data_IF_999439418911
#
_entry.id   IF_999439418911
#
_cell.length_a   1.000
_cell.length_b   1.000
_cell.length_c   1.000
_cell.angle_alpha   90.00
_cell.angle_beta   90.00
_cell.angle_gamma   90.00
#
_symmetry.space_group_name_H-M   'P 1'
#
loop_
_entity.id
_entity.type
_entity.pdbx_description
1 polymer ?
#
# COMPACT_ATOMS: atom_id res chain seq x y z
N UNK A 1 55.55 -44.15 -53.79
CA UNK A 1 54.63 -43.66 -53.50
C UNK A 1 53.64 -44.65 -53.11
N UNK A 2 53.25 -44.83 -51.92
CA UNK A 2 52.23 -45.73 -51.32
C UNK A 2 51.02 -46.12 -52.14
N UNK A 3 50.09 -46.94 -52.78
CA UNK A 3 49.64 -48.36 -51.84
C UNK A 3 48.36 -47.84 -51.66
N UNK A 4 47.15 -48.54 -52.31
CA UNK A 4 46.23 -49.69 -52.03
C UNK A 4 44.23 -48.63 -51.28
N UNK A 5 43.70 -49.49 -52.00
CA UNK A 5 42.21 -49.97 -51.31
C UNK A 5 41.27 -48.88 -50.75
N UNK A 6 39.67 -49.67 -50.96
CA UNK A 6 38.75 -50.11 -51.34
C UNK A 6 37.58 -49.88 -50.87
N UNK A 7 36.80 -50.16 -52.33
CA UNK A 7 35.07 -50.69 -51.96
C UNK A 7 34.51 -49.61 -50.72
N UNK A 8 32.61 -49.50 -51.18
CA UNK A 8 31.98 -48.87 -50.51
C UNK A 8 31.05 -49.38 -49.33
N UNK A 9 30.52 -49.00 -48.46
CA UNK A 9 29.33 -49.28 -47.47
C UNK A 9 28.27 -48.65 -46.91
N UNK A 10 27.30 -49.02 -47.34
CA UNK A 10 26.13 -48.35 -46.84
C UNK A 10 25.65 -48.54 -45.57
N UNK A 11 25.89 -47.45 -44.77
CA UNK A 11 25.48 -47.01 -43.69
C UNK A 11 25.54 -45.98 -43.19
N UNK A 12 24.95 -44.47 -43.46
CA UNK A 12 24.44 -43.56 -43.04
C UNK A 12 22.96 -42.79 -43.48
N UNK A 13 22.25 -43.46 -42.70
CA UNK A 13 20.68 -43.81 -42.80
C UNK A 13 19.67 -43.91 -41.60
N UNK A 14 20.85 -44.03 -40.37
CA UNK A 14 20.43 -44.65 -39.23
C UNK A 14 20.86 -44.49 -37.77
N UNK A 15 21.15 -43.00 -37.85
CA UNK A 15 21.67 -42.06 -36.91
C UNK A 15 21.46 -40.98 -36.03
N UNK A 16 20.25 -40.64 -36.75
CA UNK A 16 19.26 -39.22 -36.54
C UNK A 16 18.12 -39.71 -36.06
N UNK A 17 17.58 -40.71 -34.93
CA UNK A 17 16.02 -40.20 -34.65
C UNK A 17 16.46 -41.58 -33.24
N UNK A 18 17.56 -41.45 -32.55
CA UNK A 18 17.68 -41.82 -31.87
C UNK A 18 18.62 -40.81 -30.90
N UNK A 19 18.53 -40.02 -30.71
CA UNK A 19 19.45 -38.95 -29.80
C UNK A 19 18.12 -37.58 -29.53
N UNK A 20 16.90 -37.83 -30.34
CA UNK A 20 16.27 -37.25 -29.56
C UNK A 20 15.16 -37.30 -28.98
N UNK A 21 14.91 -38.79 -28.53
CA UNK A 21 14.20 -39.21 -27.32
C UNK A 21 14.33 -39.73 -26.29
N UNK A 22 15.76 -38.96 -26.14
CA UNK A 22 16.14 -39.08 -24.58
C UNK A 22 16.67 -37.46 -24.49
N UNK A 23 15.32 -36.71 -24.48
CA UNK A 23 15.49 -35.27 -24.05
C UNK A 23 13.95 -35.10 -24.06
N UNK A 24 13.26 -35.89 -23.09
CA UNK A 24 11.91 -35.88 -22.49
C UNK A 24 12.05 -36.33 -20.87
N UNK A 25 12.10 -35.69 -20.45
CA UNK A 25 11.75 -36.38 -18.96
C UNK A 25 13.25 -35.61 -18.19
N UNK A 26 13.35 -34.20 -18.26
CA UNK A 26 13.46 -33.02 -17.03
C UNK A 26 13.49 -32.11 -17.30
N UNK A 27 11.82 -31.51 -17.50
CA UNK A 27 10.96 -30.56 -17.50
C UNK A 27 11.05 -29.95 -16.28
N UNK A 28 11.88 -29.59 -15.29
CA UNK A 28 11.31 -28.84 -14.28
C UNK A 28 9.54 -28.96 -13.88
N UNK A 29 9.80 -30.00 -12.99
CA UNK A 29 9.17 -29.59 -11.38
C UNK A 29 9.82 -28.95 -10.55
N UNK A 30 9.16 -27.26 -11.64
CA UNK A 30 9.04 -26.56 -10.34
C UNK A 30 7.93 -27.16 -9.40
N UNK A 31 8.06 -27.82 -8.40
CA UNK A 31 7.51 -27.77 -7.11
C UNK A 31 6.94 -26.57 -6.72
N UNK A 32 5.57 -25.75 -7.12
CA UNK A 32 4.97 -25.37 -6.40
C UNK A 32 5.19 -25.38 -4.80
N UNK A 33 6.30 -24.75 -4.37
CA UNK A 33 6.30 -24.33 -2.90
C UNK A 33 4.76 -23.84 -2.29
N UNK A 34 4.12 -24.68 -2.32
CA UNK A 34 2.92 -24.03 -1.54
C UNK A 34 3.39 -23.24 -0.56
N UNK A 35 3.53 -22.55 -0.45
CA UNK A 35 4.07 -21.42 0.71
C UNK A 35 2.57 -21.43 2.00
N UNK A 36 2.93 -22.08 2.27
CA UNK A 36 1.59 -21.57 3.51
C UNK A 36 1.87 -20.33 4.04
N UNK A 37 0.79 -19.62 3.97
CA UNK A 37 0.43 -18.20 4.53
C UNK A 37 0.76 -18.41 5.73
N UNK A 38 1.48 -17.02 5.48
CA UNK A 38 2.09 -17.30 8.03
C UNK A 38 0.46 -17.44 8.01
N UNK A 39 0.53 -17.75 9.25
CA UNK A 39 -1.10 -18.30 10.09
C UNK A 39 -1.47 -16.63 10.69
N UNK A 40 -0.67 -16.21 11.15
CA UNK A 40 -0.77 -14.69 11.60
C UNK A 40 -1.18 -14.01 10.77
N UNK A 41 -0.81 -13.89 9.34
CA UNK A 41 -1.73 -13.01 8.30
C UNK A 41 -2.96 -13.67 7.97
N UNK A 42 -3.44 -14.44 7.72
CA UNK A 42 -4.63 -14.63 8.12
C UNK A 42 -5.36 -14.88 8.82
N UNK A 43 -5.27 -14.82 10.31
CA UNK A 43 -5.66 -14.85 11.60
C UNK A 43 -5.37 -13.15 11.87
N UNK A 44 -4.67 -12.14 11.35
CA UNK A 44 -4.87 -10.88 11.54
C UNK A 44 -6.11 -10.22 11.51
N UNK A 45 -6.55 -9.46 12.81
CA UNK A 45 -7.89 -8.85 12.38
C UNK A 45 -7.60 -7.77 13.36
N UNK A 46 -7.10 -6.37 12.88
CA UNK A 46 -7.15 -5.06 13.64
C UNK A 46 -8.25 -5.00 13.96
N UNK A 47 -8.29 -3.79 15.54
CA UNK A 47 -9.32 -3.10 15.90
C UNK A 47 -9.37 -2.22 14.68
N UNK A 48 -11.12 -2.17 14.46
CA UNK A 48 -11.20 -0.75 13.65
C UNK A 48 -12.19 0.50 14.06
N UNK A 49 -11.97 1.44 14.03
CA UNK A 49 -12.81 2.71 14.95
C UNK A 49 -12.64 3.67 14.15
N UNK A 50 -14.25 4.23 14.40
CA UNK A 50 -14.40 5.50 13.41
C UNK A 50 -14.17 6.97 14.17
N UNK A 51 -13.49 8.16 14.31
CA UNK A 51 -13.48 9.41 14.49
C UNK A 51 -13.36 10.21 13.16
N UNK A 52 -14.62 10.48 13.17
CA UNK A 52 -14.63 11.32 11.47
C UNK A 52 -13.82 12.86 11.89
N UNK A 53 -13.47 13.10 11.31
CA UNK A 53 -12.87 14.88 11.02
C UNK A 53 -13.91 15.64 10.41
N UNK A 54 -13.97 16.85 11.10
CA UNK A 54 -14.46 17.76 11.09
C UNK A 54 -14.80 18.02 9.47
N UNK A 55 -15.78 18.32 8.93
CA UNK A 55 -16.32 18.49 7.52
C UNK A 55 -15.64 19.87 6.73
N UNK A 56 -14.95 20.99 7.58
CA UNK A 56 -14.15 21.70 7.05
C UNK A 56 -13.00 21.21 6.52
N UNK A 57 -12.66 19.72 6.85
CA UNK A 57 -11.14 19.27 6.88
C UNK A 57 -11.20 18.39 5.25
N UNK A 58 -12.56 18.36 4.55
CA UNK A 58 -12.21 17.04 3.85
C UNK A 58 -13.06 17.93 2.69
N UNK A 59 -13.31 17.68 1.88
CA UNK A 59 -13.97 17.77 0.06
C UNK A 59 -14.70 16.70 -0.18
N UNK A 60 -15.61 17.13 -1.25
CA UNK A 60 -15.76 16.37 -2.56
C UNK A 60 -14.75 15.94 -3.60
N UNK A 61 -13.90 14.53 -3.77
CA UNK A 61 -13.68 14.28 -4.94
C UNK A 61 -14.23 15.23 -6.40
N UNK A 62 -13.00 15.88 -6.98
CA UNK A 62 -14.25 16.43 -8.04
C UNK A 62 -13.82 15.76 -9.47
N UNK A 63 -15.33 15.52 -10.55
CA UNK A 63 -15.27 14.93 -11.46
C UNK A 63 -14.59 15.59 -12.57
N UNK A 64 -14.36 16.99 -12.76
CA UNK A 64 -14.11 17.73 -13.95
C UNK A 64 -12.25 18.56 -12.40
N UNK A 65 -11.58 18.94 -13.55
CA UNK A 65 -10.09 20.07 -13.14
C UNK A 65 -10.81 21.28 -13.13
N UNK A 66 -10.17 22.49 -12.83
CA UNK A 66 -10.16 23.71 -12.73
C UNK A 66 -10.48 24.52 -14.58
N UNK A 67 -9.66 23.26 -15.48
CA UNK A 67 -9.53 23.43 -16.82
C UNK A 67 -10.89 23.24 -17.37
N UNK A 68 -11.84 22.45 -17.37
CA UNK A 68 -13.09 21.68 -17.45
C UNK A 68 -12.74 20.10 -18.16
N UNK A 69 -11.51 20.05 -18.18
CA UNK A 69 -11.03 18.57 -18.12
C UNK A 69 -11.58 17.25 -17.41
N UNK A 70 -11.75 16.24 -17.91
CA UNK A 70 -13.06 15.02 -16.81
C UNK A 70 -11.92 15.03 -16.14
N UNK A 71 -11.87 14.48 -15.04
CA UNK A 71 -11.02 13.66 -14.16
C UNK A 71 -11.47 12.09 -13.68
N UNK A 72 -10.17 10.90 -14.19
CA UNK A 72 -10.85 9.96 -14.55
C UNK A 72 -9.52 8.91 -13.64
N UNK A 73 -8.66 9.39 -12.50
CA UNK A 73 -7.07 9.07 -12.30
C UNK A 73 -7.85 7.28 -11.12
N UNK A 74 -6.87 6.66 -11.57
CA UNK A 74 -6.92 5.43 -10.70
C UNK A 74 -6.93 5.91 -9.48
N UNK A 75 -7.10 5.26 -8.25
CA UNK A 75 -6.97 5.62 -7.03
C UNK A 75 -5.42 4.98 -6.81
N UNK A 76 -4.49 5.57 -6.07
CA UNK A 76 -3.14 5.77 -5.12
C UNK A 76 -3.68 5.38 -3.81
N UNK A 77 -2.67 4.61 -3.08
CA UNK A 77 -1.74 4.80 -1.66
C UNK A 77 -1.13 5.84 -1.36
N UNK A 78 -1.40 7.43 -0.36
CA UNK A 78 -0.18 7.57 -0.06
C UNK A 78 0.63 7.10 1.63
N UNK A 79 0.85 7.07 1.61
CA UNK A 79 1.51 6.65 2.94
C UNK A 79 2.34 7.93 4.01
N UNK A 80 1.19 8.14 4.75
CA UNK A 80 2.08 9.25 5.57
C UNK A 80 2.76 8.87 7.41
N UNK A 81 3.22 9.87 7.75
CA UNK A 81 3.59 9.43 9.09
C UNK A 81 3.17 10.62 10.03
N UNK A 82 2.84 10.79 11.14
CA UNK A 82 1.49 11.83 12.27
C UNK A 82 3.10 12.69 12.92
N UNK A 83 3.87 12.00 13.28
CA UNK A 83 5.02 13.14 13.88
C UNK A 83 4.05 13.21 15.32
N UNK A 84 3.24 12.72 15.96
CA UNK A 84 2.25 13.04 17.11
C UNK A 84 1.38 12.25 17.27
N UNK A 85 0.87 11.77 18.25
CA UNK A 85 -0.15 10.85 18.70
C UNK A 85 -1.01 10.26 18.06
N UNK A 86 -1.34 9.03 17.54
CA UNK A 86 -2.88 9.15 17.14
C UNK A 86 -3.94 9.71 17.51
N UNK A 87 -3.76 9.84 19.19
CA UNK A 87 -5.19 10.80 19.47
C UNK A 87 -5.02 12.22 19.49
N UNK A 88 -3.78 12.66 19.41
CA UNK A 88 -3.27 14.14 18.61
C UNK A 88 -3.85 14.60 17.57
N UNK A 89 -3.40 13.69 16.68
CA UNK A 89 -3.73 13.78 14.97
C UNK A 89 -5.79 13.76 14.84
N UNK A 90 -5.92 12.94 15.75
CA UNK A 90 -7.46 12.55 15.76
C UNK A 90 -7.96 14.10 15.98
N UNK A 91 -8.08 14.54 17.11
CA UNK A 91 -8.02 16.02 17.35
C UNK A 91 -8.11 17.10 16.93
N UNK A 92 -6.72 17.09 15.81
CA UNK A 92 -6.53 18.27 15.01
C UNK A 92 -7.62 18.08 14.27
N UNK A 93 -7.86 16.62 13.22
CA UNK A 93 -8.59 16.55 12.58
C UNK A 93 -10.35 16.90 12.73
N UNK A 94 -10.58 16.75 13.84
CA UNK A 94 -11.87 17.51 15.01
C UNK A 94 -12.32 18.54 15.04
N UNK A 95 -11.09 19.27 14.91
CA UNK A 95 -10.65 20.57 15.05
C UNK A 95 -11.37 21.68 13.58
N UNK A 96 -12.14 22.10 13.57
CA UNK A 96 -12.45 23.03 12.31
C UNK A 96 -12.06 24.15 12.42
N UNK A 97 -11.58 24.42 10.20
CA UNK A 97 -10.69 24.61 9.94
C UNK A 97 -10.98 25.27 8.91
N UNK A 98 -11.31 26.25 8.22
CA UNK A 98 -12.30 27.31 7.41
C UNK A 98 -10.79 28.09 6.47
N UNK A 99 -9.44 28.22 6.96
CA UNK A 99 -8.58 28.76 5.90
C UNK A 99 -8.39 27.50 5.18
N UNK A 100 -7.84 27.20 3.85
CA UNK A 100 -7.81 25.98 3.43
C UNK A 100 -6.35 25.83 3.35
N UNK A 101 -5.33 26.66 3.61
CA UNK A 101 -4.05 26.50 4.18
C UNK A 101 -3.79 25.65 5.55
N UNK A 102 -5.02 25.46 6.19
CA UNK A 102 -4.90 25.41 7.95
C UNK A 102 -5.44 23.78 7.72
N UNK A 103 -6.82 23.43 7.01
CA UNK A 103 -7.28 22.36 6.66
C UNK A 103 -5.97 20.89 6.33
N UNK A 104 -6.23 19.85 6.95
CA UNK A 104 -5.11 18.74 6.73
C UNK A 104 -6.80 17.65 6.88
N UNK A 105 -6.36 16.46 6.67
CA UNK A 105 -6.92 14.92 6.95
C UNK A 105 -6.39 14.12 6.50
N UNK A 106 -6.41 12.39 6.81
CA UNK A 106 -6.38 11.50 5.87
C UNK A 106 -7.69 10.72 5.82
N UNK A 107 -7.81 9.59 4.81
CA UNK A 107 -8.91 8.99 5.35
C UNK A 107 -8.83 7.91 6.54
N UNK A 108 -7.48 7.01 6.68
CA UNK A 108 -7.15 6.40 7.59
C UNK A 108 -5.65 6.38 8.65
N UNK A 109 -5.71 6.56 9.76
CA UNK A 109 -4.72 6.25 10.69
C UNK A 109 -4.33 4.82 11.29
N UNK A 110 -3.43 4.30 11.20
CA UNK A 110 -3.06 3.28 11.77
C UNK A 110 -2.27 3.91 12.81
N UNK A 111 -2.75 3.28 14.46
CA UNK A 111 -2.24 3.30 16.23
C UNK A 111 -1.14 2.50 15.88
N UNK A 112 0.04 3.09 16.67
CA UNK A 112 1.45 2.10 17.02
C UNK A 112 0.89 0.42 17.25
N UNK A 113 -0.37 0.14 17.76
CA UNK A 113 -1.05 -1.33 17.91
C UNK A 113 -1.22 -2.16 17.23
N UNK A 114 -1.92 -1.58 15.99
CA UNK A 114 -2.37 -1.95 14.66
C UNK A 114 -3.48 -1.24 14.32
N UNK A 115 -4.37 -0.69 15.30
CA UNK A 115 -6.06 -0.22 15.70
C UNK A 115 -6.13 0.96 14.17
N UNK A 116 -7.04 0.72 13.51
CA UNK A 116 -7.42 1.14 12.04
C UNK A 116 -8.00 2.56 12.76
N UNK A 117 -8.04 3.54 12.69
CA UNK A 117 -8.67 4.96 12.87
C UNK A 117 -9.62 5.78 11.54
N UNK A 118 -10.62 5.16 11.27
CA UNK A 118 -11.45 5.75 10.31
C UNK A 118 -11.60 7.56 10.29
N UNK A 119 -11.15 8.58 9.73
CA UNK A 119 -11.09 9.87 9.51
C UNK A 119 -11.78 10.36 8.61
N UNK A 120 -11.35 9.69 7.19
CA UNK A 120 -12.47 10.33 6.45
C UNK A 120 -13.19 9.35 5.03
N UNK A 121 -14.11 9.26 5.03
CA UNK A 121 -14.75 8.75 3.91
C UNK A 121 -13.61 8.57 2.63
N UNK A 122 -13.61 7.55 2.09
CA UNK A 122 -12.42 7.13 0.71
C UNK A 122 -13.01 7.79 -0.35
N UNK A 123 -15.18 8.04 -0.53
CA UNK A 123 -15.80 9.07 -1.22
C UNK A 123 -15.54 10.28 -1.66
N UNK A 124 -14.92 10.78 0.18
CA UNK A 124 -14.23 12.18 -0.02
C UNK A 124 -12.89 12.09 -0.61
N UNK A 125 -12.44 13.67 -0.81
CA UNK A 125 -11.51 13.85 -0.80
C UNK A 125 -11.08 14.74 0.59
N UNK A 126 -9.66 13.93 1.30
CA UNK A 126 -8.70 14.21 1.90
C UNK A 126 -8.00 15.12 1.95
N UNK A 127 -7.52 16.21 2.86
CA UNK A 127 -6.26 16.99 2.56
C UNK A 127 -4.82 16.51 3.03
N UNK A 128 -4.52 15.79 2.25
CA UNK A 128 -2.83 14.86 2.50
C UNK A 128 -1.99 15.12 2.07
N UNK A 129 -1.80 15.47 0.90
CA UNK A 129 -1.04 16.06 0.28
C UNK A 129 -0.18 17.31 -0.43
N UNK A 130 -0.98 18.52 -0.22
CA UNK A 130 -0.94 19.64 -0.64
C UNK A 130 -0.53 19.65 -2.06
N UNK A 131 1.29 20.52 -2.90
CA UNK A 131 1.46 20.53 -3.96
C UNK A 131 2.06 19.12 -4.12
N UNK A 132 1.19 18.11 -5.26
CA UNK A 132 1.94 16.85 -5.32
C UNK A 132 1.47 16.30 -6.64
N UNK A 133 2.66 15.63 -7.27
CA UNK A 133 2.40 14.94 -8.13
C UNK A 133 2.80 13.41 -8.03
N UNK A 134 1.44 12.24 -8.67
CA UNK A 134 2.19 11.01 -8.58
C UNK A 134 2.88 10.31 -10.12
N UNK A 135 4.09 9.63 -10.04
CA UNK A 135 4.45 9.40 -11.66
C UNK A 135 4.16 8.10 -11.80
N UNK A 136 3.45 7.98 -12.17
CA UNK A 136 2.52 6.65 -13.19
C UNK A 136 3.20 6.42 -14.18
N UNK A 137 2.70 5.06 -14.58
CA UNK A 137 2.93 4.20 -15.73
C UNK A 137 2.62 5.32 -17.10
N UNK A 138 1.37 5.85 -17.41
CA UNK A 138 1.30 6.65 -17.89
C UNK A 138 1.84 7.95 -18.18
N UNK A 139 2.78 8.43 -17.49
CA UNK A 139 3.21 9.68 -16.74
C UNK A 139 3.13 10.38 -15.64
N UNK A 140 3.23 12.08 -15.01
CA UNK A 140 2.98 12.37 -14.44
C UNK A 140 1.20 12.83 -14.06
N UNK A 141 1.13 12.50 -13.09
CA UNK A 141 -0.76 12.50 -12.82
C UNK A 141 -0.90 13.60 -11.40
N UNK A 142 -1.54 14.65 -11.41
CA UNK A 142 -2.35 15.52 -10.19
C UNK A 142 -3.62 16.21 -10.87
N UNK A 143 -4.43 16.35 -10.06
CA UNK A 143 -5.50 16.86 -10.13
C UNK A 143 -5.42 18.72 -9.53
N UNK A 144 -5.74 19.63 -10.44
CA UNK A 144 -5.88 20.98 -9.54
C UNK A 144 -7.31 21.25 -9.53
N UNK A 145 -7.78 21.81 -8.74
CA UNK A 145 -9.55 21.90 -8.23
C UNK A 145 -9.71 23.31 -7.75
N UNK A 146 -8.07 24.19 -7.44
CA UNK A 146 -8.37 25.41 -6.82
C UNK A 146 -8.22 26.46 -8.29
N UNK A 147 -8.47 27.20 -8.18
CA UNK A 147 -7.12 28.84 -9.53
C UNK A 147 -6.16 28.80 -8.10
N UNK A 148 -5.98 29.01 -7.29
CA UNK A 148 -5.00 29.99 -6.48
C UNK A 148 -4.10 28.39 -5.92
N UNK A 149 -4.83 26.87 -5.76
CA UNK A 149 -3.80 26.13 -4.49
C UNK A 149 -3.18 24.75 -6.26
N UNK A 150 -2.00 24.67 -6.00
CA UNK A 150 -1.55 23.79 -6.76
C UNK A 150 -2.38 22.45 -7.08
N UNK A 151 -1.67 21.81 -8.33
CA UNK A 151 -2.22 20.72 -8.90
C UNK A 151 -1.40 19.48 -7.42
N UNK A 152 -2.31 18.62 -7.29
CA UNK A 152 -2.47 17.61 -5.99
C UNK A 152 -2.99 15.84 -6.51
N UNK A 153 -2.18 15.41 -5.64
CA UNK A 153 -2.96 13.65 -5.72
C UNK A 153 -4.09 13.81 -4.97
N UNK A 154 -4.63 14.97 -3.96
CA UNK A 154 -5.83 14.58 -3.18
C UNK A 154 -6.93 13.76 -3.79
N UNK A 155 -7.14 14.65 -5.09
CA UNK A 155 -8.86 14.52 -5.38
C UNK A 155 -8.48 12.57 -5.70
N UNK A 156 -7.76 12.21 -6.43
CA UNK A 156 -7.67 10.49 -6.34
C UNK A 156 -6.73 9.85 -5.31
N UNK A 157 -6.04 10.30 -3.95
CA UNK A 157 -5.53 9.60 -3.40
C UNK A 157 -6.60 9.31 -2.42
N UNK A 158 -5.87 8.04 -2.05
CA UNK A 158 -6.16 7.21 -0.35
C UNK A 158 -5.52 7.37 0.43
N UNK A 159 -5.15 8.44 1.16
CA UNK A 159 -4.52 8.63 2.56
C UNK A 159 -4.15 7.77 3.52
N UNK A 160 -3.01 7.34 3.32
CA UNK A 160 -2.71 6.28 5.27
C UNK A 160 -1.76 7.05 5.86
N UNK A 161 -2.05 7.25 6.69
CA UNK A 161 -1.08 7.98 8.16
C UNK A 161 -0.66 6.39 9.16
N UNK A 162 0.74 6.78 9.21
CA UNK A 162 1.51 5.65 10.50
C UNK A 162 0.98 6.53 11.56
N UNK A 163 0.85 6.25 12.83
CA UNK A 163 1.02 7.11 13.80
C UNK A 163 2.70 6.78 14.21
N UNK A 164 3.37 7.89 14.51
CA UNK A 164 4.90 7.93 14.90
C UNK A 164 5.16 7.01 15.75
N UNK A 165 6.78 6.91 16.42
CA UNK A 165 6.88 6.06 17.39
C UNK A 165 7.47 6.78 18.22
N UNK A 166 7.01 6.99 19.66
CA UNK A 166 7.89 8.07 20.64
C UNK A 166 8.63 9.01 20.25
N UNK A 167 9.87 7.88 19.99
CA UNK A 167 11.43 8.66 19.47
C UNK A 167 11.46 9.26 18.02
N UNK A 168 10.26 9.38 17.35
CA UNK A 168 10.05 10.09 16.25
C UNK A 168 9.20 11.48 16.03
N UNK A 169 8.70 12.17 17.26
CA UNK A 169 7.94 13.35 17.57
C UNK A 169 9.01 14.13 17.82
N UNK A 170 9.90 14.73 16.56
CA UNK A 170 11.03 15.10 16.45
C UNK A 170 11.01 15.80 15.02
N UNK A 171 11.71 16.83 14.46
CA UNK A 171 11.93 17.38 13.19
C UNK A 171 13.47 16.16 12.75
N UNK A 172 13.46 15.33 13.09
CA UNK A 172 15.16 14.31 12.38
C UNK A 172 14.92 13.79 11.71
N UNK A 173 15.63 13.12 11.38
CA UNK A 173 15.10 12.31 9.99
C UNK A 173 15.08 10.81 9.54
N UNK A 174 15.18 10.40 11.15
CA UNK A 174 14.76 9.02 11.26
C UNK A 174 13.93 8.91 12.64
N UNK A 175 13.82 7.76 12.72
CA UNK A 175 13.08 7.12 14.39
C UNK A 175 13.12 5.26 14.06
N UNK A 176 12.75 4.39 15.19
CA UNK A 176 12.54 3.50 15.46
C UNK A 176 12.16 2.80 14.67
N UNK A 177 11.51 3.06 13.70
CA UNK A 177 10.49 2.59 12.70
C UNK A 177 9.05 2.43 13.37
N UNK A 178 8.21 1.90 12.33
CA UNK A 178 6.86 1.28 12.72
C UNK A 178 6.64 -0.06 13.30
N UNK A 179 5.76 -0.67 13.93
CA UNK A 179 5.59 -1.79 14.18
C UNK A 179 4.53 -2.54 13.18
N UNK A 180 5.32 -4.01 13.61
CA UNK A 180 4.59 -5.28 12.86
C UNK A 180 3.22 -5.09 12.23
N UNK A 181 2.51 -4.66 13.83
CA UNK A 181 0.70 -4.74 13.61
C UNK A 181 0.55 -3.43 12.74
N UNK A 182 1.50 -1.97 12.73
CA UNK A 182 1.43 -0.78 11.25
C UNK A 182 1.17 -1.14 10.40
N UNK A 183 2.39 -2.10 9.81
CA UNK A 183 3.02 -2.81 8.42
C UNK A 183 1.81 -4.23 7.88
N UNK A 184 1.24 -4.55 8.55
CA UNK A 184 0.03 -5.36 8.99
C UNK A 184 -1.52 -5.03 8.03
N UNK A 185 -1.75 -4.14 9.21
CA UNK A 185 -2.67 -3.00 9.17
C UNK A 185 -2.83 -2.56 7.50
N UNK A 186 -2.07 -1.77 7.28
CA UNK A 186 -1.61 -1.32 6.21
C UNK A 186 -1.47 -2.00 5.21
N UNK A 187 -0.87 -2.90 5.13
CA UNK A 187 -1.30 -4.33 4.10
C UNK A 187 -2.62 -4.34 3.47
N UNK A 188 -3.18 -4.90 4.67
CA UNK A 188 -4.90 -5.31 4.97
C UNK A 188 -5.40 -4.50 4.05
N UNK A 189 -5.28 -2.90 4.92
CA UNK A 189 -6.30 -1.73 3.83
C UNK A 189 -6.11 -1.63 2.76
N UNK A 190 -5.08 -1.73 2.44
CA UNK A 190 -4.29 -1.15 0.98
C UNK A 190 -5.15 -2.09 0.22
N UNK A 191 -4.63 -3.79 0.41
CA UNK A 191 -5.16 -4.58 -0.58
C UNK A 191 -6.88 -4.95 -0.29
N UNK A 192 -7.43 -4.77 0.52
CA UNK A 192 -8.81 -4.23 0.57
C UNK A 192 -9.57 -3.66 -0.32
N UNK A 193 -8.81 -2.22 -0.66
CA UNK A 193 -9.36 -1.30 -1.46
C UNK A 193 -8.85 -1.54 -2.91
N UNK A 194 -8.12 -3.19 -3.27
CA UNK A 194 -7.90 -3.33 -4.68
C UNK A 194 -6.63 -2.56 -5.17
N UNK A 195 -5.77 -1.67 -4.67
CA UNK A 195 -4.66 -0.76 -5.38
C UNK A 195 -3.71 -1.89 -5.63
N UNK A 196 -3.22 -1.67 -6.20
CA UNK A 196 -1.75 -2.65 -6.95
C UNK A 196 -1.04 -1.98 -6.27
N UNK A 197 0.49 -2.80 -6.30
CA UNK A 197 1.51 -2.02 -5.38
C UNK A 197 2.52 -1.07 -6.39
N UNK A 198 2.33 -0.84 -8.02
CA UNK A 198 2.29 0.23 -8.69
C UNK A 198 2.02 1.55 -8.34
N UNK A 199 0.85 1.35 -7.48
CA UNK A 199 0.15 2.83 -7.15
C UNK A 199 -0.22 3.07 -6.01
N UNK A 200 1.42 2.10 -4.97
CA UNK A 200 1.27 2.43 -3.47
C UNK A 200 2.53 3.74 -3.87
N UNK A 201 1.88 4.63 -2.96
CA UNK A 201 3.47 5.36 -2.89
C UNK A 201 3.28 6.22 -1.36
N UNK A 202 4.77 6.98 -0.99
CA UNK A 202 4.55 8.05 0.03
C UNK A 202 4.52 9.49 -0.49
N UNK A 203 4.15 9.97 1.10
CA UNK A 203 4.16 11.57 0.92
C UNK A 203 5.44 12.12 0.64
N UNK A 204 6.76 12.07 0.41
CA UNK A 204 7.66 12.12 0.24
C UNK A 204 7.82 12.21 -1.49
N UNK A 205 7.64 11.33 -2.04
CA UNK A 205 7.59 10.77 -3.02
C UNK A 205 6.87 11.44 -4.34
N UNK A 206 5.42 11.76 -3.69
CA UNK A 206 4.53 12.41 -4.80
C UNK A 206 4.71 14.21 -4.19
N UNK A 207 5.76 14.80 -3.41
CA UNK A 207 5.65 15.91 -2.79
C UNK A 207 6.43 17.03 -3.68
N UNK A 208 5.93 18.10 -4.08
CA UNK A 208 6.49 19.47 -5.03
C UNK A 208 7.01 20.55 -4.41
N UNK A 209 6.72 20.58 -3.18
CA UNK A 209 7.04 21.63 -2.57
C UNK A 209 8.78 21.17 -1.64
N UNK A 210 9.28 19.83 -1.53
CA UNK A 210 10.77 19.56 -0.93
C UNK A 210 10.51 19.55 0.31
N UNK A 211 9.60 19.88 1.02
CA UNK A 211 8.92 20.21 2.52
C UNK A 211 8.81 18.44 2.94
N UNK A 212 8.66 17.72 2.42
CA UNK A 212 8.04 16.44 3.10
C UNK A 212 9.19 15.24 2.81
N UNK A 213 9.36 14.63 4.05
CA UNK A 213 10.22 13.68 4.11
C UNK A 213 9.48 12.02 4.53
N UNK A 214 7.98 12.16 4.69
CA UNK A 214 7.49 11.38 5.36
C UNK A 214 6.95 9.96 4.46
N UNK A 215 6.71 8.81 4.80
CA UNK A 215 6.99 8.10 6.04
C UNK A 215 8.32 8.38 6.46
N UNK A 216 9.51 8.21 7.56
CA UNK A 216 10.61 8.47 7.82
C UNK A 216 10.84 6.82 8.60
N UNK A 217 12.06 6.12 8.48
CA UNK A 217 12.12 4.83 8.56
C UNK A 217 11.54 4.07 8.28
N UNK A 218 10.55 4.06 7.44
CA UNK A 218 9.81 2.98 6.03
C UNK A 218 10.21 1.70 5.88
N UNK A 219 9.78 0.50 6.10
CA UNK A 219 10.63 -0.43 5.86
C UNK A 219 10.24 -0.92 4.60
N UNK A 220 9.86 -0.93 2.90
CA UNK A 220 9.90 -0.95 2.07
C UNK A 220 9.77 -2.24 1.84
N UNK A 221 10.92 -3.12 1.62
CA UNK A 221 10.94 -4.28 1.29
C UNK A 221 9.62 -5.14 2.51
N UNK A 222 9.85 -5.30 3.85
CA UNK A 222 9.29 -5.41 4.17
C UNK A 222 7.87 -5.07 4.08
N UNK A 223 7.68 -4.20 3.47
CA UNK A 223 6.09 -3.82 3.20
C UNK A 223 5.73 -4.58 1.94
N UNK A 224 6.72 -4.43 1.06
CA UNK A 224 6.47 -5.03 -0.39
C UNK A 224 6.43 -6.59 0.00
N UNK A 225 6.66 -7.06 1.03
CA UNK A 225 6.99 -8.63 1.21
C UNK A 225 5.34 -9.17 1.67
N UNK A 226 4.56 -7.72 2.23
CA UNK A 226 3.23 -8.34 3.05
C UNK A 226 2.11 -8.26 2.10
N UNK A 227 2.69 -6.82 1.38
CA UNK A 227 1.67 -6.97 0.14
C UNK A 227 1.42 -7.91 -1.06
N UNK A 228 2.89 -8.67 -1.16
CA UNK A 228 2.75 -9.73 -1.91
C UNK A 228 2.24 -11.00 -1.25
N UNK A 229 2.03 -11.67 0.26
CA UNK A 229 1.71 -12.25 1.02
C UNK A 229 0.09 -11.89 0.65
N UNK A 230 -0.46 -10.63 1.53
CA UNK A 230 -2.13 -10.59 0.83
C UNK A 230 -2.38 -10.25 -0.20
N UNK A 231 -1.91 -10.02 -1.04
CA UNK A 231 -2.40 -10.38 -2.68
C UNK A 231 -2.69 -11.86 -3.21
N UNK A 232 -2.70 -12.96 -2.12
CA UNK A 232 -2.66 -14.08 -2.35
C UNK A 232 -3.47 -14.55 -1.26
N UNK A 233 -4.42 -13.81 -0.66
CA UNK A 233 -5.43 -14.27 0.36
C UNK A 233 -6.79 -13.97 -0.59
N UNK A 234 -7.54 -15.29 -0.25
CA UNK A 234 -9.15 -15.10 -0.71
C UNK A 234 -9.66 -13.54 -0.39
N UNK A 235 -10.19 -13.06 -1.16
CA UNK A 235 -10.61 -11.96 -1.02
C UNK A 235 -11.83 -12.04 -0.04
N UNK A 236 -12.50 -13.28 0.48
CA UNK A 236 -13.45 -13.66 1.48
C UNK A 236 -12.55 -13.17 2.50
N UNK A 237 -11.71 -13.60 3.13
CA UNK A 237 -10.83 -13.14 4.22
C UNK A 237 -11.23 -11.48 4.36
N UNK A 238 -10.65 -10.47 3.62
CA UNK A 238 -11.08 -9.48 3.59
C UNK A 238 -12.46 -9.08 4.26
N UNK A 239 -13.79 -9.73 3.85
CA UNK A 239 -14.77 -9.55 4.78
C UNK A 239 -15.27 -10.11 6.18
N UNK A 240 -14.54 -10.77 6.53
CA UNK A 240 -14.42 -11.17 8.27
C UNK A 240 -14.70 -9.89 9.10
N UNK A 241 -15.40 -9.88 9.95
CA UNK A 241 -15.88 -8.77 10.99
C UNK A 241 -14.30 -8.83 11.48
N UNK A 242 -14.11 -6.85 12.11
CA UNK A 242 -13.41 -6.63 12.47
C UNK A 242 -13.37 -7.35 14.63
N UNK A 243 -12.14 -7.52 15.32
CA UNK A 243 -12.25 -7.83 16.36
C UNK A 243 -12.99 -6.87 17.08
N UNK A 244 -14.11 -6.60 17.84
CA UNK A 244 -14.58 -5.99 18.61
C UNK A 244 -13.94 -5.55 20.32
N UNK A 245 -12.82 -5.10 20.30
CA UNK A 245 -12.67 -4.72 21.63
C UNK A 245 -13.37 -3.86 22.64
N UNK A 246 -14.57 -3.66 22.37
CA UNK A 246 -15.46 -2.94 23.67
C UNK A 246 -16.00 -4.32 24.25
N UNK A 247 -15.87 -5.27 24.03
CA UNK A 247 -15.96 -6.95 25.52
C UNK A 247 -15.11 -6.50 26.32
N UNK A 248 -14.96 -5.63 27.47
CA UNK A 248 -14.09 -6.26 28.57
C UNK A 248 -14.60 -7.28 28.95
N UNK A 249 -13.66 -8.40 29.11
CA UNK A 249 -14.07 -9.55 29.40
C UNK A 249 -14.47 -9.30 31.12
N UNK A 250 -15.98 -9.68 31.76
CA UNK A 250 -16.18 -9.93 32.76
C UNK A 250 -15.05 -10.18 33.66
N UNK A 251 -14.49 -10.21 34.76
CA UNK A 251 -13.38 -11.05 35.76
C UNK A 251 -14.19 -12.27 35.84
N UNK A 252 -13.51 -13.29 36.25
CA UNK A 252 -14.13 -14.82 35.91
C UNK A 252 -14.67 -14.58 38.26
N UNK A 253 -15.66 -14.35 38.18
CA UNK A 253 -16.05 -14.38 39.68
C UNK A 253 -16.01 -16.19 40.39
N UNK A 254 -14.60 -15.86 40.97
CA UNK A 254 -14.21 -17.45 41.71
C UNK A 254 -15.48 -17.89 42.67
N UNK A 255 -15.83 -19.00 42.02
CA UNK A 255 -16.91 -19.66 43.18
C UNK A 255 -15.45 -21.07 43.28
#
# INVERSE_FOLDING_TARGET
MKFFKQTPSLVKGLTLFLAALICIITFNSYGAVSQTLPRDLVTYRPAEITRLAHSTNFGKRSEEDIYGNRVSNDLIAVIHETVISAADTVRIFQTPHYNESDQASYHDLIARDGTIIHLVLIVNRAFGAGNSVFMGANGPEAVRTHPVYPASVNNFAYHISLETPRDGNHNGNSHSGYSQQQYQSLALLISRKGIPANRITTHKAVDRSASRKDPRSFNNQYFARLMNLYSQLDPAIFSMPAVDKTVVPRPRQSV
#
